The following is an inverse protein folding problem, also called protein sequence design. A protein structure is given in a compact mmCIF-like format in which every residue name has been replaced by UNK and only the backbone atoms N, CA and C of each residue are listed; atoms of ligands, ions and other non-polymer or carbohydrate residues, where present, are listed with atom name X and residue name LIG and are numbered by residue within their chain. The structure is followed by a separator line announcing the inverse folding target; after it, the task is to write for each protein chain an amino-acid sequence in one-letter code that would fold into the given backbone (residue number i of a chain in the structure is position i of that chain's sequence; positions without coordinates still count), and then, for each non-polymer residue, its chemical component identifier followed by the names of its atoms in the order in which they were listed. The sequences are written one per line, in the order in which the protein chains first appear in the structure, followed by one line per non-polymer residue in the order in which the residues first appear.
data_IF_053399565903
#
_entry.id   IF_053399565903
#
_cell.length_a   1.000
_cell.length_b   1.000
_cell.length_c   1.000
_cell.angle_alpha   90.00
_cell.angle_beta   90.00
_cell.angle_gamma   90.00
#
_symmetry.space_group_name_H-M   'P 1'
#
loop_
_entity.id
_entity.type
_entity.pdbx_description
1 polymer ?
#
# COMPACT_ATOMS: atom_id res chain seq x y z
N UNK A 1 10.96 15.61 -0.54
CA UNK A 1 9.71 14.62 -0.42
C UNK A 1 10.07 13.30 -0.10
N UNK A 2 9.95 13.01 1.36
CA UNK A 2 10.10 11.85 1.38
C UNK A 2 9.45 10.79 1.13
N UNK A 3 9.90 9.96 -0.36
CA UNK A 3 8.85 9.24 -0.68
C UNK A 3 8.47 7.93 0.37
N UNK A 4 7.15 8.03 0.66
CA UNK A 4 6.86 6.54 1.23
C UNK A 4 7.14 5.73 0.40
N UNK A 5 8.00 4.55 1.48
CA UNK A 5 8.20 3.29 1.46
C UNK A 5 6.84 2.37 1.35
N UNK A 6 6.31 1.89 -0.13
CA UNK A 6 5.05 1.24 0.04
C UNK A 6 6.05 -0.36 -0.51
N UNK A 7 5.79 -1.11 0.31
CA UNK A 7 5.57 -2.63 -0.07
C UNK A 7 4.56 -3.04 -0.47
N UNK A 8 4.41 -3.67 -1.96
CA UNK A 8 3.78 -4.25 -1.96
C UNK A 8 3.68 -6.23 -2.17
N UNK A 9 2.70 -6.73 -1.28
CA UNK A 9 2.51 -8.07 -1.23
C UNK A 9 1.06 -8.76 -2.14
N UNK A 10 1.18 -9.73 -2.28
CA UNK A 10 0.15 -10.03 -3.49
C UNK A 10 -0.02 -11.70 -2.31
N UNK A 11 -1.21 -12.10 -2.11
CA UNK A 11 -1.54 -13.20 -1.33
C UNK A 11 -2.04 -14.33 -2.36
N UNK A 12 -1.53 -15.74 -2.31
CA UNK A 12 -2.05 -16.93 -3.03
C UNK A 12 -3.34 -16.56 -3.99
N UNK A 13 -4.18 -15.69 -3.60
CA UNK A 13 -5.49 -15.79 -4.29
C UNK A 13 -5.47 -13.97 -5.05
N UNK A 14 -3.75 -13.30 -5.78
CA UNK A 14 -3.96 -12.33 -5.91
C UNK A 14 -4.69 -11.25 -5.46
N UNK A 15 -4.98 -11.08 -4.14
CA UNK A 15 -4.83 -9.77 -4.05
C UNK A 15 -3.46 -9.17 -3.36
N UNK A 16 -3.72 -7.84 -3.60
CA UNK A 16 -3.03 -7.01 -3.23
C UNK A 16 -2.83 -6.27 -2.31
N UNK A 17 -1.95 -6.30 -1.51
CA UNK A 17 -1.85 -5.93 -0.27
C UNK A 17 -0.95 -4.58 -0.05
N UNK A 18 -1.15 -3.74 0.28
CA UNK A 18 0.27 -2.46 0.27
C UNK A 18 0.42 -2.54 1.90
N UNK A 19 1.63 -2.52 1.99
CA UNK A 19 2.20 -2.32 3.52
C UNK A 19 3.13 -0.88 3.29
N UNK A 20 2.43 -0.28 4.45
CA UNK A 20 2.93 1.04 4.35
C UNK A 20 3.65 1.50 6.01
N UNK A 21 4.83 1.34 5.92
CA UNK A 21 5.60 1.84 7.38
C UNK A 21 5.37 3.38 8.00
N UNK A 22 4.45 3.43 9.36
CA UNK A 22 4.72 4.50 9.79
C UNK A 22 6.11 4.94 10.02
N UNK A 23 6.10 6.47 9.76
CA UNK A 23 7.30 7.27 9.74
C UNK A 23 7.29 7.92 11.60
N UNK A 24 6.26 7.57 12.18
CA UNK A 24 5.78 7.95 13.71
C UNK A 24 6.85 6.67 14.28
N UNK A 25 6.20 5.61 14.14
CA UNK A 25 7.10 4.35 15.09
C UNK A 25 7.36 3.60 14.84
N UNK A 26 7.86 3.60 13.31
CA UNK A 26 8.10 2.36 12.01
C UNK A 26 7.40 1.17 11.89
N UNK A 27 6.14 1.21 12.83
CA UNK A 27 5.07 -0.03 12.07
C UNK A 27 4.54 -0.38 11.10
N UNK A 28 4.49 -0.87 10.54
CA UNK A 28 4.08 -1.73 8.53
C UNK A 28 2.53 -1.75 9.42
N UNK A 29 2.02 -1.18 8.75
CA UNK A 29 0.25 -1.11 8.04
C UNK A 29 -0.17 -1.84 7.25
N UNK A 30 -0.46 -2.77 7.41
CA UNK A 30 -1.16 -3.44 5.96
C UNK A 30 -2.89 -3.43 5.68
N UNK A 31 -2.39 -3.03 4.24
CA UNK A 31 -4.33 -2.79 3.76
C UNK A 31 -4.73 -3.11 2.64
N UNK A 32 -5.55 -3.44 2.22
CA UNK A 32 -5.82 -4.09 0.85
C UNK A 32 -6.11 -3.14 -0.01
N UNK A 33 -4.87 -3.33 -1.39
CA UNK A 33 -5.24 -1.78 -2.03
C UNK A 33 -6.29 -1.45 -2.87
N UNK A 34 -7.13 -2.60 -3.31
CA UNK A 34 -8.36 -2.21 -3.55
C UNK A 34 -9.48 -1.72 -2.67
N UNK A 35 -9.06 -1.75 -1.47
CA UNK A 35 -9.96 -0.89 -0.25
C UNK A 35 -9.47 0.28 -0.08
N UNK A 36 -8.30 0.97 -0.22
CA UNK A 36 -7.96 2.31 -0.26
C UNK A 36 -8.62 3.38 -1.02
N UNK A 37 -8.51 4.09 -0.19
CA UNK A 37 -9.47 5.50 -1.53
C UNK A 37 -7.97 6.30 -1.38
N UNK A 38 -8.17 7.01 -2.18
CA UNK A 38 -7.35 8.78 -2.73
C UNK A 38 -7.93 9.42 -1.47
N UNK A 39 -6.96 10.31 -0.61
CA UNK A 39 -7.21 10.72 0.64
C UNK A 39 -8.21 10.22 1.86
N UNK A 40 -7.91 8.92 1.59
CA UNK A 40 -8.12 8.03 2.78
C UNK A 40 -6.83 8.07 3.73
N UNK A 41 -7.54 8.68 5.06
CA UNK A 41 -6.72 8.79 6.08
C UNK A 41 -6.45 7.29 6.86
N UNK A 42 -4.89 6.39 6.39
CA UNK A 42 -4.78 5.47 7.16
C UNK A 42 -4.25 5.96 9.08
N UNK A 43 -4.91 5.06 9.97
CA UNK A 43 -4.99 5.38 11.38
C UNK A 43 -3.69 4.46 11.78
N UNK A 44 -2.73 4.57 12.13
CA UNK A 44 -1.78 3.65 12.57
C UNK A 44 -1.95 3.04 14.18
N UNK A 45 -1.32 1.79 14.19
CA UNK A 45 -1.78 1.53 15.54
C UNK A 45 -0.98 2.35 16.76
N UNK A 46 -0.07 3.02 16.69
CA UNK A 46 0.54 3.94 17.32
C UNK A 46 -0.28 5.52 17.66
N UNK A 47 -1.48 5.78 17.01
CA UNK A 47 -2.58 6.87 17.00
C UNK A 47 -1.99 8.13 15.93
N UNK A 48 -0.77 7.40 14.99
CA UNK A 48 -0.43 8.51 14.12
C UNK A 48 -1.56 8.32 12.93
N UNK A 49 -1.89 9.47 12.17
CA UNK A 49 -2.51 9.36 11.20
C UNK A 49 -1.38 9.29 9.74
N UNK A 50 -1.97 8.24 8.71
CA UNK A 50 -0.94 7.54 7.42
C UNK A 50 -1.96 8.15 6.28
N UNK A 51 -1.42 9.07 6.14
CA UNK A 51 -2.30 10.26 4.69
C UNK A 51 -1.67 9.63 3.49
N UNK A 52 -2.10 8.38 2.35
CA UNK A 52 -1.54 8.55 1.02
C UNK A 52 -2.35 9.45 0.45
N UNK A 53 -1.50 9.99 -0.49
CA UNK A 53 -1.68 10.89 -1.62
C UNK A 53 -2.39 9.72 -2.90
N UNK A 54 -2.98 10.15 -3.66
CA UNK A 54 -3.24 9.69 -5.13
C UNK A 54 -2.63 9.50 -5.59
N UNK A 55 -1.27 10.03 -6.02
CA UNK A 55 0.09 9.48 -6.51
C UNK A 55 0.96 8.35 -5.82
N UNK A 56 1.09 7.70 -5.09
CA UNK A 56 0.90 7.36 -4.18
C UNK A 56 0.39 5.48 -4.27
N UNK A 57 -0.89 6.14 -4.09
CA UNK A 57 -1.84 4.94 -4.50
C UNK A 57 -1.85 4.09 -5.84
N UNK A 58 -1.58 5.44 -6.86
CA UNK A 58 -1.26 4.78 -8.28
C UNK A 58 -0.16 4.13 -8.55
N UNK A 59 1.03 4.14 -7.52
CA UNK A 59 2.39 3.89 -7.67
C UNK A 59 2.81 2.40 -7.50
N UNK A 60 1.88 2.28 -5.99
CA UNK A 60 1.49 1.11 -5.40
C UNK A 60 0.42 -0.04 -6.49
N UNK A 61 -0.86 0.36 -6.64
CA UNK A 61 -1.43 -0.19 -8.26
C UNK A 61 -0.81 -0.45 -9.50
N UNK A 62 0.10 0.42 -10.28
CA UNK A 62 0.75 -0.15 -10.83
C UNK A 62 2.36 -1.26 -10.61
N UNK A 63 2.59 -1.22 -9.25
CA UNK A 63 3.74 -2.25 -8.85
C UNK A 63 2.64 -3.20 -8.48
N UNK A 64 1.58 -3.19 -7.97
CA UNK A 64 0.69 -4.77 -7.96
C UNK A 64 0.30 -5.65 -9.30
N UNK A 65 0.42 -4.56 -10.72
CA UNK A 65 -0.12 -5.03 -11.72
C UNK A 65 1.20 -5.60 -12.29
N UNK A 66 2.25 -4.60 -12.36
CA UNK A 66 3.79 -5.30 -12.74
C UNK A 66 3.72 -7.03 -11.64
N UNK A 67 3.61 -6.96 -11.07
CA UNK A 67 3.43 -8.17 -9.76
C UNK A 67 2.68 -9.18 -10.24
N UNK A 68 1.61 -8.49 -10.92
CA UNK A 68 0.38 -9.77 -11.50
C UNK A 68 1.11 -10.52 -12.69
N UNK A 69 1.31 -9.17 -13.44
CA UNK A 69 1.56 -9.64 -15.08
C UNK A 69 3.31 -10.52 -14.64
N UNK A 70 4.01 -10.32 -13.86
CA UNK A 70 5.36 -11.55 -13.35
C UNK A 70 4.90 -13.09 -13.05
N UNK A 71 3.67 -12.83 -12.47
CA UNK A 71 2.96 -14.12 -11.70
C UNK A 71 1.76 -14.90 -13.37
N UNK A 72 2.40 -14.13 -14.73
CA UNK A 72 1.57 -15.09 -15.30
C UNK A 72 0.02 -14.94 -15.36
N UNK A 73 -0.67 -14.46 -13.93
CA UNK A 73 -2.10 -14.20 -14.42
C UNK A 73 -2.77 -13.37 -15.19
N UNK A 74 -3.62 -14.15 -15.90
CA UNK A 74 -4.33 -13.80 -17.03
C UNK A 74 -5.85 -13.75 -17.06
#
# INVERSE_FOLDING_TARGET
MKQQRLDIDLDKHYNATVVIACEECGKETRQHLRTILPDQSLRCSCGADISLAAPDIQRAERQADAIRQSYRIH
#
